data_IF_140526304472
#
_entry.id   IF_140526304472
#
_cell.length_a   1.000
_cell.length_b   1.000
_cell.length_c   1.000
_cell.angle_alpha   90.00
_cell.angle_beta   90.00
_cell.angle_gamma   90.00
#
_symmetry.space_group_name_H-M   'P 1'
#
loop_
_entity.id
_entity.type
_entity.pdbx_description
1 polymer ?
#
# COMPACT_ATOMS: atom_id res chain seq x y z
N UNK A 1 5.52 -10.52 -25.40
CA UNK A 1 5.40 -9.55 -24.40
C UNK A 1 5.94 -10.11 -22.56
N UNK A 2 6.95 -9.87 -22.45
CA UNK A 2 7.44 -10.19 -21.11
C UNK A 2 7.00 -8.91 -19.86
N UNK A 3 5.90 -9.49 -18.93
CA UNK A 3 6.20 -8.65 -17.57
C UNK A 3 7.16 -7.99 -17.18
N UNK A 4 7.71 -6.93 -17.01
CA UNK A 4 8.44 -5.88 -16.32
C UNK A 4 8.57 -7.05 -14.99
N UNK A 5 9.57 -7.43 -14.29
CA UNK A 5 9.90 -8.30 -12.87
C UNK A 5 9.56 -7.42 -11.85
N UNK A 6 9.66 -5.46 -12.02
CA UNK A 6 9.18 -4.23 -11.17
C UNK A 6 7.96 -3.79 -11.10
N UNK A 7 7.18 -4.59 -12.18
CA UNK A 7 5.82 -4.11 -11.99
C UNK A 7 4.82 -4.38 -11.00
N UNK A 8 5.45 -5.19 -10.51
CA UNK A 8 4.26 -5.07 -9.04
C UNK A 8 4.59 -5.03 -7.85
N UNK A 9 6.24 -4.73 -7.45
CA UNK A 9 7.06 -3.71 -7.04
C UNK A 9 5.98 -2.17 -7.19
N UNK A 10 5.72 -1.88 -8.22
CA UNK A 10 5.78 -0.30 -8.42
C UNK A 10 4.37 -0.40 -8.51
N UNK A 11 3.28 -1.09 -8.46
CA UNK A 11 2.25 -1.17 -7.84
C UNK A 11 1.63 -1.45 -6.44
N UNK A 12 2.27 -1.96 -5.83
CA UNK A 12 2.46 -1.80 -4.18
C UNK A 12 3.07 -0.60 -3.80
N UNK A 13 3.78 0.31 -4.54
CA UNK A 13 4.33 1.52 -4.17
C UNK A 13 3.21 2.11 -4.66
N UNK A 14 2.66 2.46 -5.68
CA UNK A 14 1.36 2.78 -6.02
C UNK A 14 0.35 2.99 -4.49
N UNK A 15 0.28 1.86 -4.01
CA UNK A 15 -0.66 1.82 -2.68
C UNK A 15 -0.40 2.08 -1.54
N UNK A 16 1.35 1.73 -1.27
CA UNK A 16 1.35 2.79 0.19
C UNK A 16 1.54 4.00 -0.22
N UNK A 17 1.81 4.20 -0.82
CA UNK A 17 1.45 6.36 -1.46
C UNK A 17 -0.13 6.42 -1.20
N UNK A 18 -1.07 5.46 -1.58
CA UNK A 18 -2.30 5.88 -1.53
C UNK A 18 -2.23 6.35 -0.10
N UNK A 19 -1.85 5.52 0.13
CA UNK A 19 -2.12 4.58 2.22
C UNK A 19 -1.49 6.09 2.58
N UNK A 20 -0.43 6.56 2.69
CA UNK A 20 0.06 7.83 3.61
C UNK A 20 -0.48 8.77 3.10
N UNK A 21 -0.80 8.94 1.81
CA UNK A 21 -1.98 10.26 1.67
C UNK A 21 -3.24 10.56 2.75
N UNK A 22 -3.58 9.40 3.11
CA UNK A 22 -5.28 9.11 4.10
C UNK A 22 -4.56 9.43 5.36
N UNK A 23 -2.89 9.78 5.58
CA UNK A 23 -2.81 10.34 7.23
C UNK A 23 -3.17 11.56 6.85
N UNK A 24 -3.14 12.18 6.48
CA UNK A 24 -3.37 14.31 6.29
C UNK A 24 -4.40 14.14 6.46
N UNK A 25 -5.99 12.99 6.00
CA UNK A 25 -7.27 13.77 6.06
C UNK A 25 -7.51 13.22 7.56
N UNK A 26 -7.06 12.14 8.05
CA UNK A 26 -6.99 11.56 9.71
C UNK A 26 -7.04 12.42 10.65
N UNK A 27 -5.16 12.93 10.37
CA UNK A 27 -4.54 14.00 11.13
C UNK A 27 -5.57 15.09 11.74
N UNK A 28 -5.86 15.62 10.33
CA UNK A 28 -6.97 17.15 10.12
C UNK A 28 -7.87 16.82 10.58
N UNK A 29 -9.05 15.62 10.36
CA UNK A 29 -9.95 15.13 11.39
C UNK A 29 -10.11 15.14 13.08
N UNK A 30 -8.70 14.55 13.55
CA UNK A 30 -8.34 13.98 14.28
C UNK A 30 -8.06 15.36 15.28
N UNK A 31 -7.09 16.71 14.58
CA UNK A 31 -7.52 17.95 14.79
C UNK A 31 -8.53 18.79 15.09
N UNK A 32 -9.43 18.23 14.51
CA UNK A 32 -10.71 19.26 14.21
C UNK A 32 -11.70 18.58 15.15
N UNK A 33 -11.31 17.63 15.78
CA UNK A 33 -12.86 16.52 16.92
C UNK A 33 -13.34 15.84 15.91
N UNK A 34 -13.40 15.34 14.84
CA UNK A 34 -13.85 14.84 13.85
C UNK A 34 -13.47 13.34 14.08
N UNK A 35 -14.35 12.49 14.88
CA UNK A 35 -13.83 11.36 15.05
C UNK A 35 -14.65 10.85 13.96
N UNK A 36 -15.87 10.51 13.56
CA UNK A 36 -16.26 9.99 12.29
C UNK A 36 -15.77 10.26 10.77
N UNK A 37 -15.23 11.76 10.54
CA UNK A 37 -14.25 11.70 9.58
C UNK A 37 -12.85 10.83 9.51
N UNK A 38 -12.12 11.13 10.80
CA UNK A 38 -10.72 10.07 11.54
C UNK A 38 -11.39 8.49 10.87
N UNK A 39 -12.49 8.33 11.54
CA UNK A 39 -12.97 6.44 11.57
C UNK A 39 -12.83 6.50 10.13
N UNK A 40 -13.47 7.10 9.34
CA UNK A 40 -13.59 6.83 7.56
C UNK A 40 -12.22 7.09 7.23
N UNK A 41 -11.27 7.87 7.82
CA UNK A 41 -10.02 7.69 6.70
C UNK A 41 -9.17 6.32 7.53
N UNK A 42 -9.31 5.85 8.43
CA UNK A 42 -8.85 5.05 9.26
C UNK A 42 -9.40 3.76 9.21
N UNK A 43 -10.79 3.58 8.87
CA UNK A 43 -11.33 2.05 7.63
C UNK A 43 -10.26 2.15 6.34
N UNK A 44 -10.12 3.61 5.76
CA UNK A 44 -9.54 3.51 4.44
C UNK A 44 -8.36 2.96 4.33
N UNK A 45 -7.61 3.71 5.35
CA UNK A 45 -6.10 2.83 5.68
C UNK A 45 -6.03 1.85 5.79
N UNK A 46 -6.78 1.08 6.47
CA UNK A 46 -6.57 -0.44 7.00
C UNK A 46 -7.19 -1.07 5.55
N UNK A 47 -7.86 -0.77 4.97
CA UNK A 47 -8.62 -1.49 3.52
C UNK A 47 -7.25 -1.07 2.50
N UNK A 48 -5.93 -0.15 2.66
CA UNK A 48 -5.10 0.08 1.58
C UNK A 48 -3.78 -0.85 2.16
N UNK A 49 -3.60 -0.65 3.53
CA UNK A 49 -2.86 -2.09 4.50
C UNK A 49 -2.95 -3.30 3.60
N UNK A 50 -4.27 -3.92 3.82
CA UNK A 50 -4.90 -4.91 3.96
C UNK A 50 -4.10 -5.34 2.23
N UNK A 51 -4.50 -4.46 1.65
CA UNK A 51 -4.42 -4.44 -0.49
C UNK A 51 -2.63 -4.59 -0.36
N UNK A 52 -1.96 -3.64 0.34
CA UNK A 52 -0.70 -3.48 0.35
C UNK A 52 0.23 -4.47 1.00
N UNK A 53 -0.39 -5.52 1.72
CA UNK A 53 0.02 -6.66 2.16
C UNK A 53 -0.20 -7.94 1.38
N UNK A 54 -1.05 -8.27 0.88
CA UNK A 54 -1.69 -8.91 -0.32
C UNK A 54 -0.67 -9.02 -1.10
N UNK A 55 -0.29 -7.69 -1.84
CA UNK A 55 0.49 -7.26 -3.07
C UNK A 55 1.91 -7.94 -2.71
N UNK A 56 2.02 -7.54 -1.04
CA UNK A 56 3.69 -8.02 -1.05
C UNK A 56 3.68 -9.43 -0.76
N UNK A 57 2.77 -10.12 -0.19
CA UNK A 57 2.78 -11.94 -0.12
C UNK A 57 2.50 -12.36 -1.61
N UNK A 58 1.81 -12.11 -2.67
CA UNK A 58 1.99 -12.17 -3.97
C UNK A 58 3.65 -12.27 -4.45
N UNK A 59 3.90 -10.88 -4.45
CA UNK A 59 5.56 -11.13 -5.04
C UNK A 59 6.07 -11.71 -4.27
N UNK A 60 6.38 -11.63 -3.35
CA UNK A 60 6.86 -13.22 -2.20
C UNK A 60 6.53 -14.38 -2.30
N UNK A 61 5.48 -15.15 -3.23
CA UNK A 61 5.25 -16.61 -3.12
C UNK A 61 5.60 -16.76 -4.87
N UNK A 62 5.71 -15.69 -5.96
CA UNK A 62 6.03 -15.58 -7.30
C UNK A 62 7.23 -15.18 -7.37
N UNK A 63 8.21 -14.64 -6.79
CA UNK A 63 9.46 -14.24 -6.82
C UNK A 63 10.48 -15.87 -6.43
N UNK A 64 10.83 -16.23 -7.52
CA UNK A 64 11.87 -17.75 -7.58
C UNK A 64 13.01 -17.19 -6.55
N UNK A 65 13.46 -17.72 -5.61
CA UNK A 65 14.29 -17.45 -4.81
C UNK A 65 16.20 -17.63 -5.79
N UNK A 66 15.93 -17.02 -6.97
CA UNK A 66 17.39 -17.46 -8.16
C UNK A 66 18.29 -15.98 -7.26
N UNK A 67 19.36 -16.75 -7.20
CA UNK A 67 20.28 -15.81 -6.82
C UNK A 67 21.03 -14.92 -7.77
N UNK A 68 20.33 -14.74 -8.75
CA UNK A 68 20.46 -13.72 -9.91
C UNK A 68 19.34 -13.13 -10.21
N UNK A 69 18.92 -11.71 -9.66
CA UNK A 69 18.08 -10.81 -10.11
C UNK A 69 19.57 -9.92 -10.69
N UNK A 70 19.61 -9.52 -11.92
CA UNK A 70 20.01 -8.47 -12.32
C UNK A 70 19.40 -7.02 -11.60
N UNK A 71 19.56 -6.44 -10.80
CA UNK A 71 19.15 -5.20 -10.00
C UNK A 71 20.15 -4.24 -11.18
#
# INVERSE_FOLDING_TARGET
FGRSPIKPLQEHMAVVAECTQQLDAFVSAAIAGDWEGAERSYDTIRELEHRGDEMKREFRLHMPKSLFMPV
#
